data_IF_348354875309
#
_entry.id   IF_348354875309
#
_cell.length_a   1.000
_cell.length_b   1.000
_cell.length_c   1.000
_cell.angle_alpha   90.00
_cell.angle_beta   90.00
_cell.angle_gamma   90.00
#
_symmetry.space_group_name_H-M   'P 1'
#
loop_
_entity.id
_entity.type
_entity.pdbx_description
1 polymer ?
#
# COMPACT_ATOMS: atom_id res chain seq x y z
N UNK A 1 10.39 -13.49 -29.22
CA UNK A 1 11.87 -14.15 -28.44
C UNK A 1 12.59 -13.43 -28.47
N UNK A 2 13.28 -12.97 -27.09
CA UNK A 2 14.31 -11.39 -26.88
C UNK A 2 16.06 -12.81 -27.30
N UNK A 3 16.85 -12.47 -28.31
CA UNK A 3 17.89 -12.68 -28.62
C UNK A 3 18.71 -11.94 -28.04
N UNK A 4 18.62 -10.79 -27.28
CA UNK A 4 19.32 -10.23 -26.51
C UNK A 4 20.42 -10.91 -25.35
N UNK A 5 21.62 -11.72 -25.96
CA UNK A 5 22.50 -12.28 -24.56
C UNK A 5 22.65 -11.71 -23.30
N UNK A 6 22.32 -12.12 -22.05
CA UNK A 6 22.79 -11.12 -20.88
C UNK A 6 21.35 -10.65 -20.37
N UNK A 7 20.41 -10.99 -20.95
CA UNK A 7 18.71 -10.39 -20.70
C UNK A 7 18.41 -10.64 -19.72
N UNK A 8 19.09 -11.70 -18.48
CA UNK A 8 18.92 -11.77 -17.25
C UNK A 8 19.28 -10.41 -16.11
N UNK A 9 20.82 -9.46 -16.39
CA UNK A 9 20.76 -8.53 -16.17
C UNK A 9 20.23 -7.39 -16.20
N UNK A 10 19.13 -7.52 -16.95
CA UNK A 10 17.89 -6.51 -17.05
C UNK A 10 16.55 -6.62 -16.67
N UNK A 11 16.66 -8.09 -16.20
CA UNK A 11 15.35 -8.67 -15.29
C UNK A 11 14.63 -8.13 -14.23
N UNK A 12 15.82 -7.09 -13.66
CA UNK A 12 15.61 -6.62 -11.92
C UNK A 12 14.47 -5.71 -12.44
N UNK A 13 15.22 -4.63 -13.43
CA UNK A 13 14.66 -2.90 -12.90
C UNK A 13 14.15 -2.77 -14.21
N UNK A 14 14.30 -4.01 -15.75
CA UNK A 14 13.52 -3.47 -16.85
C UNK A 14 12.11 -3.82 -16.78
N UNK A 15 11.44 -3.34 -17.21
CA UNK A 15 9.88 -3.24 -17.96
C UNK A 15 9.56 -3.17 -18.95
N UNK A 16 9.06 -4.33 -19.92
CA UNK A 16 8.19 -4.04 -21.38
C UNK A 16 6.75 -3.84 -21.49
N UNK A 17 6.46 -2.06 -21.70
CA UNK A 17 5.57 -2.23 -22.07
C UNK A 17 4.76 -2.54 -23.65
N UNK A 18 3.82 -3.27 -23.92
CA UNK A 18 3.22 -3.11 -24.74
C UNK A 18 1.42 -2.75 -25.08
N UNK A 19 1.41 -1.43 -25.74
CA UNK A 19 0.15 -0.81 -25.93
C UNK A 19 -0.87 -1.41 -27.06
N UNK A 20 -1.72 -1.57 -26.94
CA UNK A 20 -2.56 -1.28 -28.30
C UNK A 20 -3.93 -0.67 -27.89
N UNK A 21 -3.55 0.38 -28.38
CA UNK A 21 -5.23 1.37 -28.56
C UNK A 21 -5.22 1.81 -26.68
N UNK A 22 -6.49 1.37 -26.47
CA UNK A 22 -6.80 1.58 -25.07
C UNK A 22 -6.10 0.20 -23.56
N UNK A 23 -6.00 -1.10 -24.17
CA UNK A 23 -5.04 -1.86 -23.71
C UNK A 23 -3.51 -1.94 -23.57
N UNK A 24 -3.23 -1.44 -22.48
CA UNK A 24 -1.87 -1.72 -22.12
C UNK A 24 -1.35 -3.03 -21.47
N UNK A 25 -0.31 -3.55 -22.09
CA UNK A 25 0.24 -4.97 -21.06
C UNK A 25 1.66 -4.30 -20.00
N UNK A 26 2.24 -4.41 -19.05
CA UNK A 26 3.07 -3.96 -18.33
C UNK A 26 3.79 -5.39 -17.96
N UNK A 27 4.99 -5.76 -18.24
CA UNK A 27 5.71 -7.00 -17.32
C UNK A 27 7.07 -6.47 -17.49
N UNK A 28 8.28 -7.48 -16.21
CA UNK A 28 9.35 -7.24 -16.41
C UNK A 28 10.13 -8.14 -17.70
N UNK A 29 10.98 -7.73 -17.99
CA UNK A 29 11.71 -8.39 -19.37
C UNK A 29 11.99 -10.16 -18.79
N UNK A 30 11.08 -10.96 -19.94
CA UNK A 30 11.73 -12.03 -19.96
C UNK A 30 11.14 -12.57 -21.16
N UNK A 31 12.33 -14.02 -21.41
CA UNK A 31 12.88 -14.35 -22.88
C UNK A 31 11.56 -15.04 -23.59
N UNK A 32 10.72 -15.55 -22.65
CA UNK A 32 10.04 -16.53 -22.82
C UNK A 32 8.08 -15.85 -23.02
N UNK A 33 8.33 -14.35 -22.54
CA UNK A 33 6.80 -13.74 -22.36
C UNK A 33 5.97 -13.46 -23.83
N UNK A 34 5.03 -13.42 -23.54
CA UNK A 34 4.13 -13.47 -25.26
C UNK A 34 3.16 -12.74 -24.85
N UNK A 35 2.93 -11.54 -25.18
CA UNK A 35 1.66 -10.47 -24.89
C UNK A 35 0.38 -10.91 -25.52
N UNK A 36 -0.31 -11.67 -25.05
CA UNK A 36 -1.89 -12.01 -26.04
C UNK A 36 -2.84 -10.69 -26.04
N UNK A 37 -3.12 -10.23 -26.92
CA UNK A 37 -4.37 -8.45 -27.15
C UNK A 37 -5.87 -9.37 -27.41
N UNK A 38 -6.59 -8.96 -26.39
CA UNK A 38 -7.71 -9.39 -27.20
C UNK A 38 -8.23 -8.94 -28.67
N UNK A 39 -8.30 -9.50 -29.55
CA UNK A 39 -9.03 -8.48 -30.87
C UNK A 39 -10.17 -7.64 -30.50
N UNK A 40 -10.64 -7.80 -29.80
CA UNK A 40 -11.72 -6.59 -29.48
C UNK A 40 -11.11 -5.38 -28.63
N UNK A 41 -10.25 -5.25 -28.42
CA UNK A 41 -9.13 -4.37 -27.98
C UNK A 41 -8.10 -3.80 -29.70
N UNK A 42 -8.21 -4.79 -30.34
CA UNK A 42 -7.12 -4.57 -31.50
C UNK A 42 -8.02 -3.14 -32.29
N UNK A 43 -8.94 -3.52 -32.21
CA UNK A 43 -10.42 -2.84 -33.17
C UNK A 43 -9.99 -2.79 -34.87
N UNK A 44 -9.50 -1.75 -35.01
CA UNK A 44 -9.31 -1.62 -37.22
C UNK A 44 -7.65 -1.01 -36.97
N UNK A 45 -7.14 -1.10 -35.45
CA UNK A 45 -5.73 -1.01 -35.50
C UNK A 45 -4.97 -1.90 -35.71
N UNK A 46 -3.94 -1.85 -36.66
CA UNK A 46 -2.63 -1.85 -37.38
C UNK A 46 -1.32 -2.71 -36.54
N UNK A 47 -1.54 -1.27 -35.70
CA UNK A 47 0.12 -1.16 -34.72
C UNK A 47 0.01 -1.18 -33.54
N UNK A 48 0.76 -1.59 -32.85
CA UNK A 48 1.38 -1.58 -31.30
C UNK A 48 1.93 -0.70 -31.13
N UNK A 49 2.34 -0.14 -29.74
CA UNK A 49 3.55 0.94 -29.03
C UNK A 49 3.89 -0.24 -28.21
N UNK A 50 5.70 -0.49 -28.55
CA UNK A 50 6.18 -1.12 -27.44
C UNK A 50 7.30 -0.48 -27.01
N UNK A 51 7.76 -0.36 -25.52
CA UNK A 51 8.13 0.28 -25.22
C UNK A 51 8.88 -0.22 -23.87
N UNK A 52 10.14 0.24 -23.73
CA UNK A 52 11.00 -0.11 -22.28
C UNK A 52 11.16 0.75 -21.42
N UNK A 53 10.71 0.22 -19.77
CA UNK A 53 11.14 1.14 -19.34
C UNK A 53 11.89 0.80 -17.75
N UNK A 54 12.32 1.36 -17.64
CA UNK A 54 13.62 1.20 -16.27
C UNK A 54 12.96 1.56 -14.76
N UNK A 55 12.48 1.06 -13.99
CA UNK A 55 12.42 1.68 -12.29
C UNK A 55 13.24 2.17 -12.11
N UNK A 56 12.53 3.45 -11.95
CA UNK A 56 13.62 4.58 -11.17
C UNK A 56 12.87 4.98 -9.64
N UNK A 57 12.41 4.37 -9.10
CA UNK A 57 11.53 4.61 -8.07
C UNK A 57 10.31 3.66 -7.71
N UNK A 58 10.21 3.97 -6.41
CA UNK A 58 8.13 3.41 -6.00
C UNK A 58 8.32 3.88 -4.84
N UNK A 59 6.96 4.36 -4.79
CA UNK A 59 5.77 4.50 -3.48
C UNK A 59 5.06 3.55 -3.52
N UNK A 60 4.34 3.29 -2.20
CA UNK A 60 3.13 2.64 -1.95
C UNK A 60 2.05 3.74 -0.93
N UNK A 61 0.69 3.42 -1.28
CA UNK A 61 -0.59 4.10 -0.67
C UNK A 61 -0.93 2.97 -0.43
N UNK A 62 -2.04 3.59 0.58
CA UNK A 62 -3.00 3.02 1.14
C UNK A 62 -4.49 3.37 0.14
N UNK A 63 -4.83 2.48 -0.08
CA UNK A 63 -6.45 2.28 -0.91
C UNK A 63 -7.54 1.68 -0.50
N UNK A 64 -7.51 1.94 1.06
CA UNK A 64 -8.53 1.53 1.42
C UNK A 64 -9.16 2.87 1.98
N UNK A 65 -10.36 2.98 1.41
CA UNK A 65 -11.52 3.97 0.84
C UNK A 65 -12.04 4.87 2.64
N UNK A 66 -11.63 3.51 3.24
CA UNK A 66 -12.42 4.09 5.02
C UNK A 66 -11.40 4.68 5.82
N UNK A 67 -10.52 4.67 5.06
CA UNK A 67 -9.06 5.24 5.84
C UNK A 67 -7.93 6.23 4.89
N UNK A 68 -7.68 6.07 3.96
CA UNK A 68 -7.48 7.09 2.95
C UNK A 68 -8.34 8.60 2.72
N UNK A 69 -7.77 9.32 2.79
CA UNK A 69 -8.53 11.01 2.56
C UNK A 69 -8.59 10.58 0.97
N UNK A 70 -9.46 11.27 1.13
CA UNK A 70 -10.18 11.75 -1.21
C UNK A 70 -8.85 11.72 -1.95
N UNK A 71 -7.68 11.79 -1.58
CA UNK A 71 -6.40 12.51 -1.93
C UNK A 71 -5.33 11.80 -1.48
N UNK A 72 -4.21 10.33 -1.62
CA UNK A 72 -2.95 10.20 -1.39
C UNK A 72 -2.43 11.01 -1.74
N UNK A 73 -1.15 11.75 -0.87
CA UNK A 73 -0.13 12.34 -1.59
C UNK A 73 0.98 11.10 -1.74
N UNK A 74 1.49 10.69 -2.49
CA UNK A 74 2.74 9.94 -2.62
C UNK A 74 3.51 10.56 -3.53
N UNK A 75 4.88 10.08 -2.51
CA UNK A 75 6.29 10.88 -2.42
C UNK A 75 6.98 9.67 -3.37
N UNK A 76 8.01 9.68 -4.52
CA UNK A 76 9.09 9.02 -4.97
C UNK A 76 10.02 10.06 -5.69
N UNK A 77 11.07 9.17 -4.20
CA UNK A 77 12.50 9.46 -5.13
C UNK A 77 13.25 9.50 -6.22
N UNK A 78 13.80 10.46 -6.93
CA UNK A 78 14.13 9.96 -8.33
C UNK A 78 15.15 10.82 -8.06
N UNK A 79 16.66 11.17 -9.14
CA UNK A 79 17.56 11.28 -9.17
C UNK A 79 17.82 12.20 -7.95
N UNK A 80 17.61 11.41 -7.07
CA UNK A 80 17.84 12.81 -5.77
C UNK A 80 16.88 13.95 -5.26
N UNK A 81 15.53 14.17 -6.00
CA UNK A 81 14.59 14.44 -5.56
C UNK A 81 13.52 13.67 -5.16
N UNK A 82 12.76 14.28 -4.37
CA UNK A 82 11.81 14.12 -3.74
C UNK A 82 10.29 14.60 -5.15
N UNK A 83 9.96 13.67 -5.80
CA UNK A 83 8.31 13.98 -6.80
C UNK A 83 7.36 13.26 -6.02
N UNK A 84 6.49 14.47 -5.85
CA UNK A 84 5.38 14.40 -4.91
C UNK A 84 3.80 14.19 -6.21
N UNK A 85 3.30 13.21 -5.91
CA UNK A 85 1.73 13.07 -6.58
C UNK A 85 1.00 13.10 -5.77
N UNK A 86 -0.31 13.42 -6.46
CA UNK A 86 -1.36 13.33 -6.07
C UNK A 86 -2.66 12.20 -6.26
N UNK A 87 -2.98 10.85 -5.48
CA UNK A 87 -3.30 9.99 -6.33
C UNK A 87 -4.97 10.00 -5.45
N UNK A 88 -6.05 9.95 -6.08
CA UNK A 88 -7.33 9.78 -5.88
C UNK A 88 -7.51 8.28 -6.05
N UNK A 89 -8.27 7.67 -5.09
CA UNK A 89 -8.90 6.59 -5.57
C UNK A 89 -10.63 6.80 -5.32
N UNK A 90 -11.30 6.71 -6.42
CA UNK A 90 -12.69 6.87 -6.12
C UNK A 90 -13.44 5.28 -6.15
N UNK A 91 -14.46 5.09 -5.93
CA UNK A 91 -15.18 3.66 -6.55
C UNK A 91 -15.94 4.14 -7.84
N UNK A 92 -15.45 2.91 -8.76
CA UNK A 92 -16.18 3.19 -9.70
C UNK A 92 -17.61 3.07 -9.67
N UNK A 93 -18.37 4.74 -9.77
CA UNK A 93 -19.74 4.49 -9.88
C UNK A 93 -20.87 3.34 -10.85
N UNK A 94 -20.55 1.84 -10.04
CA UNK A 94 -21.52 0.96 -11.04
C UNK A 94 -21.12 -0.52 -10.91
N UNK A 95 -19.95 -0.79 -9.67
CA UNK A 95 -19.78 -1.87 -9.77
C UNK A 95 -19.83 -2.34 -8.40
N UNK A 96 -20.89 -3.38 -8.34
CA UNK A 96 -21.25 -3.32 -7.03
C UNK A 96 -20.35 -4.15 -5.80
N UNK A 97 -20.44 -3.25 -5.08
CA UNK A 97 -19.70 -3.72 -3.81
C UNK A 97 -19.02 -5.66 -3.83
N UNK A 98 -17.85 -5.70 -4.12
CA UNK A 98 -17.48 -6.83 -4.09
C UNK A 98 -17.37 -7.25 -2.64
N UNK A 99 -18.31 -8.06 -2.11
CA UNK A 99 -18.88 -8.58 -0.56
C UNK A 99 -17.20 -9.45 -0.60
N UNK A 100 -16.65 -8.82 0.81
CA UNK A 100 -15.43 -9.75 1.09
C UNK A 100 -15.60 -10.95 0.77
N UNK A 101 -15.22 -11.50 0.33
CA UNK A 101 -15.03 -13.29 0.34
C UNK A 101 -15.24 -13.99 1.81
N UNK A 102 -16.43 -14.59 2.27
CA UNK A 102 -16.70 -14.98 3.25
C UNK A 102 -15.70 -16.11 3.61
N UNK A 103 -14.37 -16.04 4.05
CA UNK A 103 -13.64 -16.90 4.78
C UNK A 103 -14.24 -16.49 6.11
N UNK A 104 -15.19 -18.04 6.72
CA UNK A 104 -15.35 -18.54 7.23
C UNK A 104 -16.27 -17.50 8.18
N UNK A 105 -17.41 -17.35 7.99
CA UNK A 105 -19.06 -16.67 8.42
C UNK A 105 -18.78 -17.91 9.76
N UNK A 106 -17.90 -17.92 10.57
CA UNK A 106 -17.80 -18.92 11.88
C UNK A 106 -16.91 -18.01 13.28
N UNK A 107 -16.67 -16.81 12.76
CA UNK A 107 -16.05 -15.87 13.85
C UNK A 107 -17.04 -14.74 13.96
N UNK A 108 -17.97 -14.95 13.75
CA UNK A 108 -18.92 -13.55 14.24
C UNK A 108 -19.64 -13.29 15.41
N UNK A 109 -18.75 -14.03 16.51
CA UNK A 109 -19.15 -13.70 18.13
C UNK A 109 -17.58 -13.75 19.02
N UNK A 110 -16.58 -13.37 18.07
CA UNK A 110 -15.23 -12.54 18.55
C UNK A 110 -16.09 -11.28 19.68
N UNK A 111 -16.76 -11.59 21.20
CA UNK A 111 -16.79 -10.72 22.00
C UNK A 111 -15.45 -9.91 22.01
N UNK A 112 -15.59 -8.25 21.50
CA UNK A 112 -14.99 -7.36 21.33
C UNK A 112 -13.95 -7.40 22.71
N UNK A 113 -12.53 -8.44 23.09
CA UNK A 113 -11.76 -8.50 23.73
C UNK A 113 -11.16 -7.21 23.75
N UNK A 114 -10.57 -6.04 24.88
CA UNK A 114 -10.22 -4.86 24.58
C UNK A 114 -8.67 -5.40 23.86
N UNK A 115 -8.51 -6.51 24.54
CA UNK A 115 -7.07 -6.98 24.22
C UNK A 115 -6.63 -6.99 22.54
N UNK A 116 -7.53 -7.63 22.10
CA UNK A 116 -7.74 -7.82 20.73
C UNK A 116 -7.97 -6.96 19.91
N UNK A 117 -8.75 -5.89 20.14
CA UNK A 117 -8.61 -4.54 19.81
C UNK A 117 -7.29 -3.71 19.97
N UNK A 118 -6.73 -3.74 20.92
CA UNK A 118 -5.48 -3.17 21.12
C UNK A 118 -4.02 -3.87 20.46
N UNK A 119 -3.86 -5.15 20.06
CA UNK A 119 -3.37 -6.12 19.19
C UNK A 119 -3.51 -5.37 18.15
N UNK A 120 -4.79 -5.24 17.41
CA UNK A 120 -5.18 -5.06 15.72
C UNK A 120 -4.75 -3.49 15.88
N UNK A 121 -5.25 -2.93 16.65
CA UNK A 121 -4.47 -0.98 16.47
C UNK A 121 -3.09 -0.98 16.63
N UNK A 122 -2.37 -1.98 17.23
CA UNK A 122 -0.76 -2.14 17.57
C UNK A 122 0.09 -2.70 16.27
N UNK A 123 -1.18 -3.69 15.26
CA UNK A 123 -0.54 -4.08 14.24
C UNK A 123 -0.88 -3.03 13.21
N UNK A 124 -2.04 -2.35 13.30
CA UNK A 124 -2.06 -1.46 12.25
C UNK A 124 -1.13 0.04 12.15
N UNK A 125 -1.04 0.19 13.80
CA UNK A 125 -0.21 1.65 13.92
C UNK A 125 1.61 1.36 13.98
N UNK A 126 1.56 0.23 13.69
CA UNK A 126 3.21 0.02 13.37
C UNK A 126 3.10 -0.70 11.61
N UNK A 127 1.97 -1.05 11.05
CA UNK A 127 2.27 -1.14 9.28
C UNK A 127 3.07 -3.08 9.40
N UNK A 128 2.82 -3.72 10.51
CA UNK A 128 3.62 -4.64 10.74
C UNK A 128 3.31 -5.74 9.69
N UNK A 129 1.86 -6.26 9.19
CA UNK A 129 1.76 -7.12 7.91
C UNK A 129 2.13 -6.56 6.92
N UNK A 130 2.57 -5.37 6.42
CA UNK A 130 3.02 -4.72 5.03
C UNK A 130 4.01 -4.94 5.58
N UNK A 131 4.80 -4.34 6.31
CA UNK A 131 6.33 -4.76 6.48
C UNK A 131 6.79 -6.57 6.06
N UNK A 132 6.31 -7.45 7.14
CA UNK A 132 6.43 -8.62 7.11
C UNK A 132 6.33 -9.06 5.44
N UNK A 133 5.11 -8.64 4.43
CA UNK A 133 4.97 -9.29 3.70
C UNK A 133 5.62 -9.08 2.52
N UNK A 134 5.90 -7.49 2.19
CA UNK A 134 7.22 -7.44 1.60
C UNK A 134 8.82 -7.59 1.71
N UNK A 135 9.28 -8.10 3.10
CA UNK A 135 10.06 -8.59 3.55
C UNK A 135 10.33 -10.08 3.03
N UNK A 136 9.01 -10.92 2.63
CA UNK A 136 8.52 -12.23 2.36
C UNK A 136 8.80 -12.73 1.21
N UNK A 137 8.14 -11.32 0.37
CA UNK A 137 8.21 -11.13 -1.34
C UNK A 137 9.80 -10.99 -1.35
N UNK A 138 10.40 -10.37 -0.79
CA UNK A 138 11.81 -10.20 -0.95
C UNK A 138 13.05 -11.48 -0.94
N UNK A 139 12.30 -12.14 0.36
CA UNK A 139 12.96 -13.57 0.63
C UNK A 139 13.18 -14.89 -0.28
N UNK A 140 11.57 -14.90 -0.84
CA UNK A 140 11.29 -15.65 -2.53
C UNK A 140 12.09 -15.40 -3.42
N UNK A 141 12.38 -14.22 -3.27
CA UNK A 141 12.88 -13.39 -4.82
C UNK A 141 14.26 -13.90 -4.74
N UNK A 142 15.02 -13.77 -3.52
CA UNK A 142 16.48 -13.47 -3.20
C UNK A 142 17.38 -15.19 -3.01
N UNK A 143 15.75 -15.80 -1.98
CA UNK A 143 16.68 -17.71 -1.71
C UNK A 143 17.81 -17.55 -1.11
N UNK A 144 17.83 -16.95 -0.01
CA UNK A 144 19.43 -16.73 0.78
C UNK A 144 19.24 -17.93 1.06
N UNK A 145 20.73 -18.25 1.68
CA UNK A 145 21.25 -19.81 2.76
C UNK A 145 20.70 -19.98 3.98
N UNK A 146 20.74 -18.48 4.78
CA UNK A 146 19.94 -18.29 5.91
C UNK A 146 18.46 -17.26 5.31
N UNK A 147 17.36 -17.73 5.28
CA UNK A 147 16.16 -17.04 5.72
C UNK A 147 16.06 -16.64 6.97
N UNK A 148 16.09 -17.18 7.73
CA UNK A 148 16.27 -16.32 9.10
C UNK A 148 16.95 -15.15 9.27
N UNK A 149 17.97 -14.61 9.12
CA UNK A 149 18.60 -13.81 9.11
C UNK A 149 18.78 -12.93 8.14
N UNK A 150 18.17 -12.98 6.69
CA UNK A 150 18.00 -12.14 5.99
C UNK A 150 16.42 -11.19 6.37
N UNK A 151 15.35 -12.09 6.79
CA UNK A 151 14.25 -11.80 7.02
C UNK A 151 14.18 -10.46 8.41
N UNK A 152 15.21 -10.88 9.20
CA UNK A 152 15.24 -9.93 10.76
C UNK A 152 16.15 -8.56 10.07
N UNK A 153 17.31 -8.94 8.95
CA UNK A 153 17.44 -7.41 8.18
C UNK A 153 16.74 -6.54 7.68
N UNK A 154 16.06 -7.75 6.69
CA UNK A 154 14.89 -6.77 5.86
C UNK A 154 14.05 -5.95 6.62
N UNK A 155 13.63 -6.72 7.76
CA UNK A 155 12.46 -6.03 8.78
C UNK A 155 13.26 -5.17 9.24
N UNK A 156 13.75 -5.01 9.95
CA UNK A 156 15.14 -3.78 10.69
C UNK A 156 15.21 -2.79 9.61
N UNK A 157 15.72 -3.11 8.34
CA UNK A 157 15.85 -1.63 7.29
C UNK A 157 14.84 -0.94 6.72
N UNK A 158 13.57 -2.00 6.49
CA UNK A 158 12.02 -1.38 6.20
C UNK A 158 11.54 -0.52 7.53
N UNK A 159 12.18 -0.39 8.62
CA UNK A 159 11.47 0.25 9.97
C UNK A 159 11.23 1.81 9.56
N UNK A 160 12.32 2.06 9.06
CA UNK A 160 12.43 3.87 8.69
C UNK A 160 11.61 4.26 7.56
N UNK A 161 10.74 3.40 6.34
CA UNK A 161 10.26 3.73 4.68
C UNK A 161 8.96 3.49 5.53
N UNK A 162 8.12 3.45 6.27
CA UNK A 162 6.89 3.24 6.14
C UNK A 162 6.12 4.47 7.42
N UNK A 163 7.15 4.86 7.98
CA UNK A 163 6.99 5.88 9.19
C UNK A 163 6.25 7.00 8.79
N UNK A 164 6.43 7.22 7.36
CA UNK A 164 5.30 8.26 6.59
C UNK A 164 4.55 8.34 6.26
N UNK A 165 3.92 7.17 5.98
CA UNK A 165 2.69 6.71 5.93
C UNK A 165 0.99 7.70 6.48
N UNK A 166 0.55 8.43 5.91
CA UNK A 166 -0.31 9.07 6.68
C UNK A 166 -1.30 8.07 7.59
N UNK A 167 -1.17 8.24 8.73
CA UNK A 167 -1.83 7.70 10.20
C UNK A 167 -3.16 8.61 10.35
N UNK A 168 -4.10 7.17 10.40
CA UNK A 168 -5.57 7.20 10.67
C UNK A 168 -5.64 8.18 11.69
N UNK A 169 -5.97 9.48 11.61
CA UNK A 169 -6.37 10.25 12.76
C UNK A 169 -7.22 9.64 14.23
N UNK A 170 -6.76 9.76 14.96
CA UNK A 170 -7.17 9.24 16.44
C UNK A 170 -8.87 9.54 16.60
N UNK A 171 -10.03 8.94 16.07
CA UNK A 171 -11.45 9.42 16.31
C UNK A 171 -11.46 10.19 17.89
N UNK A 172 -10.66 9.63 18.63
CA UNK A 172 -10.85 9.53 20.13
C UNK A 172 -10.36 11.40 20.38
N UNK A 173 -9.25 11.47 19.46
CA UNK A 173 -8.47 13.19 19.88
C UNK A 173 -9.27 14.27 19.30
N UNK A 174 -10.41 14.31 17.80
CA UNK A 174 -11.35 14.76 16.68
C UNK A 174 -12.51 14.80 17.98
N UNK A 175 -13.07 13.47 18.59
CA UNK A 175 -14.25 13.48 19.57
C UNK A 175 -13.86 14.83 20.70
N UNK A 176 -12.71 14.47 21.53
CA UNK A 176 -12.11 15.36 22.65
C UNK A 176 -12.44 16.85 22.18
N UNK A 177 -11.45 16.95 20.85
CA UNK A 177 -10.94 18.60 20.56
C UNK A 177 -12.66 18.97 19.99
N UNK A 178 -13.51 18.57 19.31
CA UNK A 178 -14.95 18.67 19.36
C UNK A 178 -16.02 18.67 20.60
N UNK A 179 -15.48 18.14 21.73
CA UNK A 179 -16.02 18.06 22.88
C UNK A 179 -15.74 19.53 23.67
N UNK A 180 -14.03 19.41 24.03
CA UNK A 180 -13.64 20.47 23.83
C UNK A 180 -14.24 22.04 23.79
N UNK A 181 -14.37 22.26 22.05
CA UNK A 181 -14.94 23.34 21.19
C UNK A 181 -16.22 23.53 21.42
N UNK A 182 -16.64 22.46 22.01
CA UNK A 182 -18.73 22.80 22.53
C UNK A 182 -18.79 22.92 23.64
N UNK A 183 -17.55 23.19 24.92
CA UNK A 183 -18.08 23.47 26.30
C UNK A 183 -16.53 24.56 26.28
N UNK A 184 -16.35 25.67 25.44
CA UNK A 184 -15.05 26.94 26.16
C UNK A 184 -15.78 26.89 27.07
N UNK A 185 -15.47 26.61 28.38
CA UNK A 185 -15.57 26.96 29.91
C UNK A 185 -15.98 26.57 31.11
N UNK A 186 -15.85 25.11 31.27
CA UNK A 186 -15.45 24.48 32.47
C UNK A 186 -13.79 23.88 32.93
N UNK A 187 -13.53 25.00 33.68
CA UNK A 187 -12.65 24.81 34.46
C UNK A 187 -12.95 23.69 35.29
N UNK A 188 -12.49 22.75 35.83
CA UNK A 188 -12.80 22.01 37.29
C UNK A 188 -11.46 22.16 37.78
N UNK A 189 -11.56 23.57 38.23
CA UNK A 189 -10.88 24.32 39.55
C UNK A 189 -12.00 24.40 40.52
N UNK A 190 -11.93 23.25 41.81
CA UNK A 190 -12.68 23.99 42.93
C UNK A 190 -12.72 22.42 43.46
N UNK A 191 -12.12 22.38 44.70
CA UNK A 191 -11.04 22.61 45.56
C UNK A 191 -11.36 22.25 46.93
N UNK A 192 -10.17 21.81 47.06
CA UNK A 192 -9.91 20.91 48.30
C UNK A 192 -10.25 21.91 49.63
N UNK A 193 -11.69 22.31 50.46
CA UNK A 193 -11.82 22.90 51.46
C UNK A 193 -11.69 21.52 52.94
N UNK A 194 -10.53 22.01 53.26
CA UNK A 194 -10.41 21.54 54.44
C UNK A 194 -11.27 22.63 55.60
N UNK A 195 -11.74 21.70 56.60
CA UNK A 195 -12.29 22.42 57.62
C UNK A 195 -12.75 21.41 58.95
N UNK A 196 -11.74 21.37 59.90
CA UNK A 196 -11.46 20.92 61.13
C UNK A 196 -12.60 20.03 61.83
#
# INVERSE_FOLDING_TARGET
KLDIPEWEAYSGDHYLSVRVGDVQKLSRISAHRTFRIPASAVGNRRYAKVEVFRRVGGSSICIDTQVASEANEAAVEFEGKELQYNVSVSPLKGEAKVAPMPLDAKALEEKSNPKLMEAKDYLERYHIEARLSEAMQALIRARPADPALFLAQQIANSAGVLDKLPRKQDPVKEELERLRSLFPGCSLDGGASSSS
#
